data_IF_013901108788
#
_entry.id   IF_013901108788
#
_cell.length_a   1.000
_cell.length_b   1.000
_cell.length_c   1.000
_cell.angle_alpha   90.00
_cell.angle_beta   90.00
_cell.angle_gamma   90.00
#
_symmetry.space_group_name_H-M   'P 1'
#
loop_
_entity.id
_entity.type
_entity.pdbx_description
1 polymer ?
#
# COMPACT_ATOMS: atom_id res chain seq x y z
N UNK A 1 -18.07 1.73 -11.05
CA UNK A 1 -16.77 1.99 -10.24
C UNK A 1 -16.12 0.79 -11.33
N UNK A 2 -15.37 0.49 -12.03
CA UNK A 2 -14.89 -0.75 -12.80
C UNK A 2 -13.74 -1.08 -11.96
N UNK A 3 -13.36 -2.51 -12.79
CA UNK A 3 -12.00 -3.13 -12.11
C UNK A 3 -10.75 -2.87 -12.96
N UNK A 4 -10.13 -2.23 -12.74
CA UNK A 4 -8.53 -2.46 -13.50
C UNK A 4 -7.95 -3.67 -13.45
N UNK A 5 -7.90 -3.98 -15.05
CA UNK A 5 -6.75 -5.07 -15.01
C UNK A 5 -5.68 -4.68 -16.24
N UNK A 6 -4.68 -5.20 -15.58
CA UNK A 6 -3.32 -4.90 -16.43
C UNK A 6 -2.61 -5.74 -16.84
N UNK A 7 -3.06 -6.21 -18.38
CA UNK A 7 -2.46 -7.33 -18.80
C UNK A 7 -1.70 -7.19 -20.39
N UNK A 8 -1.40 -5.77 -20.73
CA UNK A 8 -1.65 -5.42 -22.31
C UNK A 8 0.14 -5.60 -23.05
N UNK A 9 1.02 -5.98 -22.25
CA UNK A 9 2.21 -6.41 -22.59
C UNK A 9 3.06 -7.35 -21.59
N UNK A 10 4.33 -8.01 -21.97
CA UNK A 10 4.87 -9.10 -21.48
C UNK A 10 6.46 -8.48 -21.99
N UNK A 11 7.02 -8.84 -21.11
CA UNK A 11 8.91 -8.49 -21.08
C UNK A 11 9.64 -9.83 -20.11
N UNK A 12 10.47 -9.99 -21.18
CA UNK A 12 11.94 -11.10 -20.70
C UNK A 12 12.05 -10.36 -19.56
N UNK A 13 12.10 -11.39 -18.63
CA UNK A 13 12.82 -11.31 -16.90
C UNK A 13 13.99 -11.97 -16.78
N UNK A 14 15.35 -11.65 -17.39
CA UNK A 14 16.44 -12.14 -17.02
C UNK A 14 16.75 -13.09 -15.82
N UNK A 15 16.87 -14.21 -15.61
CA UNK A 15 17.87 -15.10 -14.50
C UNK A 15 18.69 -13.56 -13.58
N UNK A 16 18.41 -13.70 -12.20
CA UNK A 16 19.32 -12.91 -11.58
C UNK A 16 18.73 -11.25 -11.70
N UNK A 17 17.01 -11.08 -12.06
CA UNK A 17 16.66 -10.41 -12.17
C UNK A 17 15.45 -10.27 -11.34
N UNK A 18 14.68 -9.14 -10.63
CA UNK A 18 13.59 -9.22 -10.02
C UNK A 18 11.98 -8.48 -10.84
N UNK A 19 11.34 -8.82 -10.32
CA UNK A 19 10.02 -8.20 -10.72
C UNK A 19 9.70 -7.17 -9.66
N UNK A 20 9.95 -6.05 -9.95
CA UNK A 20 9.33 -4.82 -8.91
C UNK A 20 8.20 -4.06 -9.70
N UNK A 21 7.20 -4.66 -10.01
CA UNK A 21 6.22 -3.83 -10.40
C UNK A 21 5.18 -3.46 -9.94
N UNK A 22 4.97 -2.41 -9.16
CA UNK A 22 3.74 -1.36 -8.76
C UNK A 22 2.97 -1.25 -9.47
N UNK A 23 1.79 -1.40 -8.80
CA UNK A 23 0.44 -0.57 -9.38
C UNK A 23 0.42 0.58 -8.76
N UNK A 24 0.43 2.00 -9.42
CA UNK A 24 0.06 2.64 -9.43
C UNK A 24 -1.12 3.74 -10.14
N UNK A 25 -2.26 4.48 -9.17
CA UNK A 25 -3.85 4.75 -9.34
C UNK A 25 -3.57 6.40 -8.67
N UNK A 26 -4.18 6.98 -9.59
CA UNK A 26 -4.16 8.43 -9.52
C UNK A 26 -5.30 8.83 -9.35
N UNK A 27 -6.16 9.67 -8.78
CA UNK A 27 -7.40 10.46 -9.13
C UNK A 27 -7.00 11.80 -9.22
N UNK A 28 -8.36 12.54 -9.42
CA UNK A 28 -8.03 13.63 -10.08
C UNK A 28 -7.42 14.36 -9.45
N UNK A 29 -6.36 15.81 -9.91
CA UNK A 29 -6.09 16.76 -9.55
C UNK A 29 -6.83 17.90 -8.40
N UNK A 30 -6.39 18.26 -7.48
CA UNK A 30 -6.96 18.96 -6.77
C UNK A 30 -6.07 19.81 -5.80
N UNK A 31 -5.89 21.32 -6.39
CA UNK A 31 -4.49 22.21 -6.06
C UNK A 31 -3.45 21.56 -5.59
N UNK A 32 -3.00 20.85 -6.79
CA UNK A 32 -1.81 20.64 -7.43
C UNK A 32 -1.11 19.57 -7.19
N UNK A 33 -2.05 18.90 -6.31
CA UNK A 33 -2.00 16.86 -5.50
C UNK A 33 -3.11 16.67 -6.55
N UNK A 34 -2.86 15.37 -6.08
CA UNK A 34 -3.36 13.77 -6.60
C UNK A 34 -3.53 13.02 -5.44
N UNK A 35 -4.75 12.64 -5.37
CA UNK A 35 -4.47 11.14 -4.69
C UNK A 35 -4.09 10.11 -5.30
N UNK A 36 -3.39 9.07 -4.29
CA UNK A 36 -2.88 7.79 -5.09
C UNK A 36 -2.96 6.29 -4.14
N UNK A 37 -3.39 5.45 -4.85
CA UNK A 37 -2.73 4.54 -4.22
C UNK A 37 -1.97 3.21 -4.83
N UNK A 38 -1.37 2.75 -4.43
CA UNK A 38 -0.45 2.05 -4.52
C UNK A 38 -0.32 0.62 -4.24
N UNK A 39 0.14 -0.11 -4.88
CA UNK A 39 0.16 -1.16 -4.44
C UNK A 39 1.13 -2.37 -4.72
N UNK A 40 2.35 -2.84 -3.87
CA UNK A 40 3.43 -2.93 -4.19
C UNK A 40 3.56 -4.69 -3.49
N UNK A 41 4.65 -5.35 -4.19
CA UNK A 41 4.32 -6.45 -3.82
C UNK A 41 5.61 -6.62 -3.66
N UNK A 42 5.96 -7.68 -2.58
CA UNK A 42 7.52 -7.54 -1.85
C UNK A 42 7.57 -8.92 -1.73
N UNK A 43 9.00 -9.10 -2.88
CA UNK A 43 9.08 -11.18 -2.24
C UNK A 43 10.19 -10.93 -0.89
N UNK A 44 9.89 -11.86 0.31
CA UNK A 44 10.35 -12.16 1.09
C UNK A 44 11.44 -13.29 1.63
N UNK A 45 12.46 -12.80 1.91
CA UNK A 45 13.57 -14.25 1.82
C UNK A 45 13.08 -15.17 3.26
N UNK A 46 12.46 -14.69 3.97
CA UNK A 46 12.13 -16.03 5.10
C UNK A 46 10.64 -15.93 5.49
N UNK A 47 9.91 -16.70 5.54
CA UNK A 47 8.70 -16.61 6.08
C UNK A 47 8.85 -15.42 6.99
N UNK A 48 7.40 -14.82 7.67
CA UNK A 48 7.28 -13.46 7.70
C UNK A 48 5.78 -13.87 8.47
N UNK A 49 5.30 -13.62 9.69
CA UNK A 49 3.96 -13.44 10.11
C UNK A 49 3.39 -11.64 10.20
N UNK A 50 2.43 -11.59 9.58
CA UNK A 50 1.43 -10.21 9.44
C UNK A 50 2.24 -9.80 10.32
N UNK A 51 2.55 -10.05 11.82
CA UNK A 51 2.90 -8.95 12.82
C UNK A 51 4.10 -8.38 12.43
N UNK A 52 5.19 -9.65 12.46
CA UNK A 52 6.25 -9.08 12.03
C UNK A 52 6.79 -8.36 10.80
N UNK A 53 5.77 -8.52 9.46
CA UNK A 53 5.80 -7.31 8.78
C UNK A 53 5.73 -6.72 8.97
N UNK A 54 4.35 -6.25 9.17
CA UNK A 54 3.83 -4.71 10.08
C UNK A 54 4.62 -3.77 10.64
N UNK A 55 5.53 -4.77 12.14
CA UNK A 55 6.89 -4.12 12.65
C UNK A 55 8.05 -3.65 11.98
N UNK A 56 8.18 -4.85 10.87
CA UNK A 56 9.47 -4.43 9.70
C UNK A 56 9.14 -3.28 8.97
N UNK A 57 7.80 -2.64 8.57
CA UNK A 57 7.31 -2.00 7.92
C UNK A 57 7.11 -0.66 8.71
N UNK A 58 7.33 -0.35 9.96
CA UNK A 58 6.93 0.81 10.63
C UNK A 58 8.37 1.19 10.71
N UNK A 59 9.28 0.42 11.18
CA UNK A 59 10.66 0.83 11.47
C UNK A 59 10.92 0.86 9.82
N UNK A 60 11.07 0.97 8.81
CA UNK A 60 11.36 1.19 7.72
C UNK A 60 10.70 2.77 7.13
N UNK A 61 9.56 3.01 7.99
CA UNK A 61 8.74 4.24 7.91
C UNK A 61 9.98 5.32 8.79
N UNK A 62 10.29 4.64 9.64
CA UNK A 62 11.28 5.83 10.72
C UNK A 62 12.28 6.19 10.17
N UNK A 63 13.29 5.06 9.35
CA UNK A 63 14.01 5.11 8.68
C UNK A 63 14.11 6.18 7.61
N UNK A 64 13.60 5.21 6.70
CA UNK A 64 13.36 6.46 5.28
C UNK A 64 12.43 7.25 4.89
N UNK A 65 11.40 7.53 5.89
CA UNK A 65 10.64 8.62 5.90
C UNK A 65 10.22 9.60 7.24
N UNK A 66 10.92 9.51 7.92
CA UNK A 66 11.29 10.34 9.44
C UNK A 66 9.94 9.91 9.81
N UNK A 67 9.14 9.16 9.59
CA UNK A 67 7.77 9.03 10.41
C UNK A 67 8.37 8.36 12.12
N UNK A 68 7.39 9.01 12.78
CA UNK A 68 7.30 9.18 14.41
C UNK A 68 6.45 8.49 15.18
N UNK A 69 6.32 8.12 15.86
CA UNK A 69 5.69 7.27 16.41
C UNK A 69 4.38 8.56 16.86
N UNK A 70 4.25 9.74 17.00
CA UNK A 70 3.61 10.68 17.03
C UNK A 70 2.58 10.90 16.14
N UNK A 71 3.36 10.77 14.95
CA UNK A 71 2.82 10.88 13.89
C UNK A 71 1.64 9.45 13.47
N UNK A 72 1.62 8.70 14.18
CA UNK A 72 0.65 7.18 14.16
C UNK A 72 -0.48 7.06 14.41
N UNK A 73 -1.51 7.70 13.79
CA UNK A 73 -3.08 8.11 14.07
C UNK A 73 -3.75 7.06 14.60
N UNK A 74 -3.76 5.81 13.81
CA UNK A 74 -4.36 4.76 13.85
C UNK A 74 -3.61 3.43 13.33
N UNK A 75 -3.86 1.47 13.70
CA UNK A 75 -3.76 1.10 13.84
C UNK A 75 -4.71 -0.15 14.00
N UNK A 76 -4.69 -1.03 13.24
CA UNK A 76 -5.58 -2.04 13.91
C UNK A 76 -5.56 -3.50 13.18
N UNK A 77 -6.16 -4.51 13.13
CA UNK A 77 -6.14 -5.43 12.31
C UNK A 77 -7.46 -5.71 11.64
N UNK A 78 -7.40 -5.88 10.03
CA UNK A 78 -8.44 -5.52 9.27
C UNK A 78 -8.06 -6.66 8.24
N UNK A 79 -9.52 -6.69 7.21
CA UNK A 79 -9.19 -7.63 5.86
C UNK A 79 -9.01 -7.15 4.40
N UNK A 80 -8.32 -7.60 3.96
CA UNK A 80 -8.12 -7.22 2.46
C UNK A 80 -7.71 -8.34 1.57
N UNK A 81 -8.80 -8.34 0.45
CA UNK A 81 -9.07 -9.38 -0.48
C UNK A 81 -9.56 -10.96 0.25
N UNK A 82 -10.17 -10.80 1.65
CA UNK A 82 -10.81 -11.78 2.19
C UNK A 82 -9.38 -12.39 2.97
N UNK A 83 -8.11 -12.31 2.96
CA UNK A 83 -7.40 -12.10 3.99
C UNK A 83 -6.68 -11.13 5.13
N UNK A 84 -6.52 -11.92 6.10
CA UNK A 84 -6.14 -10.96 7.14
C UNK A 84 -5.64 -10.29 6.98
N UNK A 85 -5.25 -9.25 7.46
CA UNK A 85 -4.28 -7.86 6.93
C UNK A 85 -4.36 -7.14 8.32
N UNK A 86 -3.21 -5.96 8.10
CA UNK A 86 -2.85 -5.09 9.61
C UNK A 86 -2.81 -3.50 8.30
N UNK A 87 -4.03 -2.77 9.01
CA UNK A 87 -3.85 -1.06 8.59
C UNK A 87 -3.17 -0.47 9.82
N UNK A 88 -2.21 0.82 8.46
CA UNK A 88 -1.83 1.71 9.71
C UNK A 88 -2.07 3.17 9.01
N UNK A 89 -2.78 4.20 9.46
CA UNK A 89 -2.67 5.42 9.16
C UNK A 89 -1.57 6.34 9.88
N UNK A 90 -1.40 7.29 9.40
CA UNK A 90 -0.10 8.23 9.40
C UNK A 90 0.31 9.22 8.88
N UNK A 91 0.77 10.28 9.50
CA UNK A 91 1.08 11.70 8.60
C UNK A 91 2.63 11.08 8.50
N UNK A 92 3.13 12.66 7.36
CA UNK A 92 4.52 12.44 7.18
C UNK A 92 4.27 13.53 6.45
N UNK A 93 5.91 13.93 6.09
CA UNK A 93 5.76 15.40 4.89
C UNK A 93 7.42 14.86 3.62
N UNK A 94 6.52 15.34 2.63
CA UNK A 94 7.09 15.17 1.54
C UNK A 94 7.42 16.41 1.06
N UNK A 95 8.49 16.90 0.86
CA UNK A 95 9.37 18.49 0.33
C UNK A 95 8.33 19.47 0.75
N UNK A 96 7.76 19.52 2.33
CA UNK A 96 7.44 20.47 3.05
C UNK A 96 6.18 20.22 3.07
N UNK A 97 5.49 19.21 2.25
CA UNK A 97 4.22 19.29 2.16
C UNK A 97 3.53 17.75 2.96
N UNK A 98 2.46 18.40 4.02
CA UNK A 98 1.96 17.44 4.83
C UNK A 98 0.72 16.53 4.23
N UNK A 99 1.70 15.22 4.50
CA UNK A 99 0.57 14.42 3.77
C UNK A 99 0.10 13.05 4.71
N UNK A 100 -0.77 12.75 4.40
CA UNK A 100 -1.62 11.71 5.15
C UNK A 100 -1.64 10.36 4.05
N UNK A 101 -1.11 9.15 5.04
CA UNK A 101 -1.12 7.86 4.21
C UNK A 101 -2.24 6.95 5.20
N UNK A 102 -2.51 5.40 4.28
CA UNK A 102 -2.80 4.27 4.77
C UNK A 102 -2.20 3.51 4.74
N UNK A 103 -1.57 2.82 5.28
CA UNK A 103 -0.70 1.27 4.68
C UNK A 103 -1.61 0.26 4.96
N UNK A 104 -2.12 -0.74 4.20
CA UNK A 104 -2.11 -1.83 4.65
C UNK A 104 -1.54 -3.54 4.52
N UNK A 105 -1.28 -3.99 5.12
CA UNK A 105 -0.22 -5.27 5.02
C UNK A 105 -0.50 -6.42 4.78
N UNK A 106 -0.71 -7.54 3.62
CA UNK A 106 -1.00 -8.04 3.79
C UNK A 106 0.22 -9.60 3.58
N UNK A 107 0.32 -10.92 4.03
CA UNK A 107 1.81 -11.46 3.71
C UNK A 107 1.18 -12.78 3.47
N UNK A 108 1.08 -13.51 2.32
CA UNK A 108 0.58 -14.78 2.00
C UNK A 108 1.99 -15.65 1.57
N UNK A 109 2.91 -16.46 2.06
CA UNK A 109 3.54 -17.48 2.58
C UNK A 109 4.91 -16.41 2.00
N UNK A 110 5.58 -16.22 0.70
CA UNK A 110 7.20 -15.58 0.86
C UNK A 110 6.68 -14.32 0.01
N UNK A 111 5.24 -13.97 0.02
CA UNK A 111 5.07 -12.36 -0.62
C UNK A 111 4.33 -11.66 0.07
N UNK A 112 4.79 -10.63 0.20
CA UNK A 112 4.00 -9.44 0.83
C UNK A 112 3.46 -8.32 -0.09
N UNK A 113 2.10 -8.28 0.41
CA UNK A 113 1.65 -7.20 -0.04
C UNK A 113 1.65 -5.74 0.31
N UNK A 114 1.59 -5.05 0.06
CA UNK A 114 1.37 -3.38 0.65
C UNK A 114 0.59 -2.27 -0.22
N UNK A 115 -0.63 -1.70 0.61
CA UNK A 115 -1.73 -0.89 -0.46
C UNK A 115 -1.80 0.34 0.32
N UNK A 116 -1.02 1.19 -0.49
CA UNK A 116 -0.37 2.89 0.15
C UNK A 116 -1.42 3.48 -0.70
N UNK A 117 -2.57 4.46 0.63
CA UNK A 117 -2.92 5.24 -0.26
C UNK A 117 -3.13 6.45 0.22
N UNK A 118 -2.63 7.72 -0.47
CA UNK A 118 -1.60 8.71 -0.01
C UNK A 118 -3.33 10.19 -0.62
N UNK A 119 -3.05 11.14 0.31
CA UNK A 119 -3.38 11.89 0.39
C UNK A 119 -2.79 13.43 0.64
N UNK A 120 -3.50 14.66 0.85
CA UNK A 120 -3.01 15.73 1.56
C UNK A 120 -3.77 15.55 3.12
N UNK A 121 -3.22 16.27 4.02
CA UNK A 121 -3.70 15.82 5.55
C UNK A 121 -4.88 16.34 4.94
N UNK A 122 -5.30 17.74 4.90
CA UNK A 122 -6.46 18.41 4.90
C UNK A 122 -7.77 17.20 3.56
N UNK A 123 -7.16 16.76 2.86
CA UNK A 123 -8.52 16.24 1.95
C UNK A 123 -8.78 14.53 2.05
N UNK A 124 -7.41 14.17 3.10
CA UNK A 124 -7.52 12.21 3.18
C UNK A 124 -8.73 12.13 3.57
N UNK A 125 -9.86 12.71 4.74
CA UNK A 125 -10.94 12.10 5.50
C UNK A 125 -12.21 12.57 4.17
N UNK A 126 -12.14 13.12 3.22
CA UNK A 126 -12.38 13.69 1.93
C UNK A 126 -12.50 12.37 1.07
N UNK A 127 -11.52 11.90 1.00
CA UNK A 127 -10.88 10.44 -0.15
C UNK A 127 -11.09 9.49 0.11
N UNK A 128 -10.97 9.54 1.71
CA UNK A 128 -11.30 8.04 2.41
C UNK A 128 -12.43 7.08 2.17
N UNK A 129 -13.42 7.80 1.76
CA UNK A 129 -14.66 6.89 1.64
C UNK A 129 -14.13 5.52 0.39
N UNK A 130 -13.82 6.44 -0.46
CA UNK A 130 -13.20 6.22 -2.13
C UNK A 130 -12.25 5.08 -1.85
N UNK A 131 -11.39 5.23 -1.14
CA UNK A 131 -10.47 4.80 -0.65
C UNK A 131 -11.01 3.11 -0.58
N UNK A 132 -11.80 3.40 0.41
CA UNK A 132 -12.33 1.89 1.37
C UNK A 132 -12.91 1.27 -0.07
N UNK A 133 -13.71 1.93 -0.84
CA UNK A 133 -14.39 1.15 -1.72
C UNK A 133 -13.67 0.34 -2.87
N UNK A 134 -12.41 1.32 -3.17
CA UNK A 134 -11.47 0.60 -3.96
C UNK A 134 -11.11 -0.73 -3.41
N UNK A 135 -10.48 -0.52 -1.59
CA UNK A 135 -10.33 -1.91 -1.13
C UNK A 135 -11.25 -2.83 -0.92
N UNK A 136 -12.74 -2.47 -0.86
CA UNK A 136 -13.49 -3.32 -0.98
C UNK A 136 -13.79 -4.27 -2.31
N UNK A 137 -13.14 -4.00 -3.38
CA UNK A 137 -12.50 -4.90 -4.65
C UNK A 137 -11.69 -5.24 -4.86
N UNK A 138 -10.85 -4.99 -4.00
CA UNK A 138 -9.43 -5.88 -3.76
C UNK A 138 -9.78 -7.34 -3.97
N UNK A 139 -8.96 -7.79 -4.88
CA UNK A 139 -9.19 -9.66 -4.96
C UNK A 139 -7.57 -9.86 -5.61
N UNK A 140 -6.91 -10.78 -4.68
CA UNK A 140 -6.06 -11.53 -4.98
C UNK A 140 -6.31 -12.28 -6.09
N UNK A 141 -6.16 -12.56 -7.42
CA UNK A 141 -6.23 -13.38 -8.57
C UNK A 141 -4.85 -14.46 -7.99
N UNK A 142 -5.12 -15.67 -7.45
CA UNK A 142 -4.32 -16.41 -7.27
C UNK A 142 -4.18 -17.34 -8.94
N UNK A 143 -2.78 -17.44 -9.08
CA UNK A 143 -2.47 -18.17 -10.04
C UNK A 143 -3.20 -20.00 -9.67
N UNK A 144 -3.74 -20.64 -10.97
CA UNK A 144 -3.73 -21.60 -10.63
C UNK A 144 -3.17 -22.64 -10.67
N UNK A 145 -3.19 -23.44 -9.75
CA UNK A 145 -2.85 -24.07 -8.77
C UNK A 145 -1.48 -24.98 -9.29
#
# INVERSE_FOLDING_TARGET
>A
MDDLIHHEYSVGLPEGWQDKTEVVLSGPMNDGTCPTLTVTRIRLKVEQTLEQFAAYQLHGLGVQMAVKKTDILEEGETTLGGLPAFARVYNLRFFDKPLMQRQTYVVRGLVAYVVTETSTVDQFEDDRPLFNEMLKRFQFRLPAA
#
